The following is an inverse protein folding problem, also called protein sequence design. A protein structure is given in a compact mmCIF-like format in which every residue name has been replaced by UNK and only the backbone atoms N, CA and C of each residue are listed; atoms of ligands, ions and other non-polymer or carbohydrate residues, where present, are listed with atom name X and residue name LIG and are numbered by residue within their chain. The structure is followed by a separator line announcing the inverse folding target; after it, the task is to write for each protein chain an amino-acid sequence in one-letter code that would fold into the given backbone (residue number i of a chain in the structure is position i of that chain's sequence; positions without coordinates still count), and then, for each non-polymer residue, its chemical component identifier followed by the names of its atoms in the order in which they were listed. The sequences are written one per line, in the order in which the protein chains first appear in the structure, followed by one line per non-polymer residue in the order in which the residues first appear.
data_IF_261240562262
#
_entry.id   IF_261240562262
#
_cell.length_a   1.000
_cell.length_b   1.000
_cell.length_c   1.000
_cell.angle_alpha   90.00
_cell.angle_beta   90.00
_cell.angle_gamma   90.00
#
_symmetry.space_group_name_H-M   'P 1'
#
loop_
_entity.id
_entity.type
_entity.pdbx_description
1 polymer ?
#
# COMPACT_ATOMS: atom_id res chain seq x y z
N UNK A 1 -6.28 1.65 1.92
CA UNK A 1 -5.05 2.47 2.11
C UNK A 1 -5.09 3.15 3.12
N UNK A 2 -6.10 4.30 3.28
CA UNK A 2 -6.31 5.63 3.96
C UNK A 2 -6.97 5.25 5.17
N UNK A 3 -7.67 4.06 5.27
CA UNK A 3 -8.38 3.76 6.59
C UNK A 3 -7.60 2.62 7.29
N UNK A 4 -6.18 2.19 6.81
CA UNK A 4 -4.86 1.97 7.77
C UNK A 4 -3.92 2.93 8.21
N UNK A 5 -4.45 4.08 8.41
CA UNK A 5 -3.71 5.61 8.42
C UNK A 5 -2.37 5.51 7.42
N UNK A 6 -2.37 5.32 6.60
CA UNK A 6 -1.71 5.62 5.14
C UNK A 6 -1.45 6.76 4.49
N UNK A 7 -0.70 7.65 4.37
CA UNK A 7 -1.18 9.48 3.95
C UNK A 7 0.14 9.15 2.66
N UNK A 8 -0.84 9.96 1.88
CA UNK A 8 0.05 10.44 0.49
C UNK A 8 1.68 11.45 1.00
N UNK A 9 2.19 10.39 0.91
CA UNK A 9 3.83 11.30 1.23
C UNK A 9 4.45 11.96 0.18
N UNK A 10 4.55 11.41 -1.50
CA UNK A 10 5.12 11.85 -2.03
C UNK A 10 5.20 11.10 -3.07
N UNK A 11 4.97 11.98 -4.79
CA UNK A 11 4.51 11.50 -5.84
C UNK A 11 5.76 11.44 -6.98
N UNK A 12 6.46 10.65 -7.60
CA UNK A 12 7.40 10.47 -8.28
C UNK A 12 6.43 9.37 -9.76
N UNK A 13 6.17 10.84 -10.78
CA UNK A 13 5.56 10.16 -11.79
C UNK A 13 4.14 9.54 -11.82
N UNK A 14 4.08 7.97 -12.37
CA UNK A 14 3.24 7.11 -11.80
C UNK A 14 3.18 6.75 -11.02
N UNK A 15 4.38 6.92 -9.62
CA UNK A 15 4.68 6.10 -8.57
C UNK A 15 4.08 7.15 -7.57
N UNK A 16 3.15 6.49 -6.90
CA UNK A 16 2.69 7.21 -5.11
C UNK A 16 3.74 6.52 -3.78
N UNK A 17 3.83 7.58 -3.15
CA UNK A 17 4.90 7.00 -2.19
C UNK A 17 4.14 7.34 -0.97
N UNK A 18 3.15 6.25 -0.04
CA UNK A 18 2.21 6.09 0.84
C UNK A 18 2.64 6.08 2.18
N UNK A 19 2.89 6.57 3.43
CA UNK A 19 3.78 6.54 4.47
C UNK A 19 2.45 6.68 5.84
N UNK A 20 2.69 6.05 7.10
CA UNK A 20 2.16 5.70 8.36
C UNK A 20 3.22 5.98 9.11
N UNK A 21 3.21 6.98 10.25
CA UNK A 21 4.34 7.82 10.77
C UNK A 21 3.64 6.91 12.44
N UNK A 22 4.32 5.59 12.45
CA UNK A 22 4.18 4.88 13.79
C UNK A 22 4.90 5.64 15.14
N UNK A 23 4.52 5.04 16.28
CA UNK A 23 5.84 5.50 17.64
C UNK A 23 6.99 5.28 16.86
N UNK A 24 7.18 4.09 16.23
CA UNK A 24 9.13 3.16 16.35
C UNK A 24 9.32 3.40 14.67
N UNK A 25 8.70 3.10 13.49
CA UNK A 25 8.79 3.15 12.35
C UNK A 25 7.99 3.23 11.64
N UNK A 26 8.47 4.12 10.54
CA UNK A 26 8.13 4.77 9.43
C UNK A 26 8.06 4.00 7.83
N UNK A 27 6.43 3.63 8.24
CA UNK A 27 6.23 2.20 7.39
C UNK A 27 5.48 3.42 5.90
N UNK A 28 6.41 2.15 5.06
CA UNK A 28 6.38 3.30 3.60
C UNK A 28 5.92 2.33 2.60
N UNK A 29 4.59 2.55 1.69
CA UNK A 29 4.25 2.08 0.44
C UNK A 29 4.49 2.45 -0.17
N UNK A 30 5.02 1.36 -1.62
CA UNK A 30 4.78 1.86 -2.88
C UNK A 30 3.79 2.24 -3.97
N UNK A 31 2.79 2.41 -4.13
CA UNK A 31 2.03 2.25 -4.93
C UNK A 31 1.81 2.72 -6.41
N UNK A 32 1.92 2.31 -7.62
CA UNK A 32 2.01 2.81 -9.43
C UNK A 32 0.14 3.00 -8.98
N UNK A 33 0.25 4.23 -9.67
CA UNK A 33 -1.24 5.23 -9.89
C UNK A 33 -0.97 5.00 -11.61
N UNK A 34 -1.80 3.82 -11.36
CA UNK A 34 -2.15 3.28 -12.71
C UNK A 34 -3.54 2.82 -12.96
N UNK A 35 -4.73 3.81 -13.75
CA UNK A 35 -5.94 2.84 -13.99
C UNK A 35 -6.20 1.72 -13.42
N UNK A 36 -5.30 0.78 -14.04
CA UNK A 36 -5.46 -0.80 -14.50
C UNK A 36 -4.38 -1.66 -13.51
N UNK A 37 -4.36 -2.17 -12.47
CA UNK A 37 -3.71 -3.09 -11.89
C UNK A 37 -3.25 -4.07 -12.58
N UNK A 38 -2.16 -4.69 -12.64
CA UNK A 38 -1.89 -6.45 -13.45
C UNK A 38 -2.16 -6.81 -11.96
N UNK A 39 -2.62 -7.92 -11.84
CA UNK A 39 -2.06 -8.95 -10.62
C UNK A 39 -1.20 -9.08 -9.76
N UNK A 40 -0.18 -9.33 -10.82
CA UNK A 40 1.32 -9.33 -10.42
C UNK A 40 1.91 -8.11 -9.21
N UNK A 41 1.21 -6.94 -10.26
CA UNK A 41 1.67 -5.51 -9.01
C UNK A 41 0.39 -5.47 -7.63
N UNK A 42 -1.18 -5.74 -8.07
CA UNK A 42 -1.50 -6.25 -6.62
C UNK A 42 -0.65 -7.47 -6.00
N UNK A 43 -0.33 -8.11 -6.03
CA UNK A 43 0.37 -9.27 -5.51
C UNK A 43 1.20 -8.47 -4.74
N UNK A 44 2.26 -7.69 -5.40
CA UNK A 44 3.33 -7.28 -4.74
C UNK A 44 3.21 -5.67 -3.74
N UNK A 45 1.45 -5.45 -4.03
CA UNK A 45 1.36 -4.51 -3.42
C UNK A 45 0.74 -5.33 -1.59
N UNK A 46 -0.05 -6.20 -2.06
CA UNK A 46 -0.40 -6.86 -0.84
C UNK A 46 0.36 -7.40 -0.12
N UNK A 47 2.00 -7.77 -1.10
CA UNK A 47 2.96 -8.61 -0.22
C UNK A 47 3.52 -7.52 0.56
N UNK A 48 3.66 -6.31 0.48
CA UNK A 48 4.41 -5.26 0.92
C UNK A 48 3.47 -4.63 1.89
N UNK A 49 2.40 -4.43 1.93
CA UNK A 49 1.37 -3.78 2.84
C UNK A 49 1.01 -5.47 4.11
N UNK A 50 1.44 -6.07 3.84
CA UNK A 50 1.18 -7.45 4.93
C UNK A 50 2.31 -7.25 5.63
N UNK A 51 3.48 -6.91 5.47
CA UNK A 51 4.72 -6.34 6.23
C UNK A 51 4.41 -5.55 7.55
N UNK A 52 3.29 -4.57 7.53
CA UNK A 52 2.78 -3.72 8.19
C UNK A 52 0.70 -3.70 8.42
N UNK A 53 0.20 -5.04 8.01
CA UNK A 53 -0.97 -4.95 7.97
C UNK A 53 -0.97 -6.09 7.85
N UNK A 54 -1.70 -6.87 8.77
CA UNK A 54 -2.62 -7.80 9.17
C UNK A 54 -3.05 -8.26 7.33
N UNK A 55 -2.52 -9.82 6.96
CA UNK A 55 -2.98 -10.34 5.65
C UNK A 55 -4.79 -10.33 5.67
N UNK A 56 -5.32 -10.85 6.71
CA UNK A 56 -6.70 -11.03 7.07
C UNK A 56 -7.63 -9.54 6.71
N UNK A 57 -7.53 -8.02 7.15
CA UNK A 57 -7.71 -7.08 6.88
C UNK A 57 -6.96 -6.65 5.33
N UNK A 58 -6.47 -7.17 4.75
CA UNK A 58 -5.83 -6.88 3.69
C UNK A 58 -6.85 -7.31 2.49
N UNK A 59 -7.42 -8.70 2.87
CA UNK A 59 -7.45 -9.33 1.86
C UNK A 59 -8.85 -8.78 0.95
N UNK A 60 -10.18 -8.47 1.71
CA UNK A 60 -10.71 -7.83 0.99
C UNK A 60 -10.54 -6.92 0.22
N UNK A 61 -9.72 -5.97 0.19
CA UNK A 61 -9.06 -4.80 -0.49
C UNK A 61 -8.56 -5.27 -2.20
N UNK A 62 -8.07 -6.47 -1.94
CA UNK A 62 -7.28 -6.86 -3.25
C UNK A 62 -7.32 -8.65 -3.72
N UNK A 63 -8.83 -8.98 -3.41
CA UNK A 63 -9.18 -10.39 -3.87
C UNK A 63 -10.93 -10.68 -3.87
N UNK A 64 -11.41 -9.23 -3.91
CA UNK A 64 -12.87 -9.70 -4.53
C UNK A 64 -13.46 -9.42 -5.79
#
# INVERSE_FOLDING_TARGET
MGEFGFEVHSQKGSYIKLRRSGVEQKETLTIPLHRQLDTGTCKAIFRQASKYIPEEQLFPFFYE
#
